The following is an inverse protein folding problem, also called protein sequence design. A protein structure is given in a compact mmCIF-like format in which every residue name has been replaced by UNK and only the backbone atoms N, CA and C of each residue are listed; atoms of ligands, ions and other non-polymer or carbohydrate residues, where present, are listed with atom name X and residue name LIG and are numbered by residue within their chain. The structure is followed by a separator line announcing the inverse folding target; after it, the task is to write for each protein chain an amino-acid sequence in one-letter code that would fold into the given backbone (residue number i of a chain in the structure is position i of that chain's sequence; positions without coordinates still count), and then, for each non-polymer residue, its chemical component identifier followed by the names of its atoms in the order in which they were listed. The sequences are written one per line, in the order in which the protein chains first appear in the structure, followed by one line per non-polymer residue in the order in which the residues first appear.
data_IF_170238282971
#
_entry.id   IF_170238282971
#
_cell.length_a   1.000
_cell.length_b   1.000
_cell.length_c   1.000
_cell.angle_alpha   90.00
_cell.angle_beta   90.00
_cell.angle_gamma   90.00
#
_symmetry.space_group_name_H-M   'P 1'
#
loop_
_entity.id
_entity.type
_entity.pdbx_description
1 polymer ?
#
# COMPACT_ATOMS: atom_id res chain seq x y z
N UNK A 1 -0.11 -6.50 -19.95
CA UNK A 1 -0.66 -7.30 -18.58
C UNK A 1 -0.84 -6.09 -17.54
N UNK A 2 -1.64 -5.56 -16.44
CA UNK A 2 -2.08 -5.12 -15.89
C UNK A 2 -0.76 -5.46 -14.25
N UNK A 3 -0.89 -4.85 -13.43
CA UNK A 3 0.16 -5.34 -11.94
C UNK A 3 -0.83 -4.31 -10.53
N UNK A 4 -0.88 -5.92 -10.15
CA UNK A 4 -1.00 -4.99 -8.88
C UNK A 4 0.08 -5.13 -7.81
N UNK A 5 0.53 -3.72 -7.01
CA UNK A 5 1.27 -3.43 -6.28
C UNK A 5 0.68 -3.77 -4.63
N UNK A 6 1.19 -4.13 -4.00
CA UNK A 6 0.41 -4.44 -2.47
C UNK A 6 1.48 -4.35 -1.52
N UNK A 7 1.30 -2.80 -0.24
CA UNK A 7 2.19 -2.86 0.58
C UNK A 7 1.63 -3.44 1.98
N UNK A 8 2.10 -4.30 2.36
CA UNK A 8 1.54 -5.09 3.59
C UNK A 8 2.44 -4.04 4.40
N UNK A 9 1.90 -3.91 5.67
CA UNK A 9 1.85 -3.32 6.87
C UNK A 9 1.13 -4.19 8.20
N UNK A 10 2.30 -4.48 9.17
CA UNK A 10 2.04 -5.04 10.63
C UNK A 10 2.43 -3.74 11.66
N UNK A 11 1.24 -4.30 12.42
CA UNK A 11 1.46 -2.65 13.68
C UNK A 11 1.26 -4.11 15.11
N UNK A 12 2.32 -3.30 16.21
CA UNK A 12 2.01 -3.86 17.26
C UNK A 12 1.04 -3.33 18.05
N UNK A 13 0.72 -1.49 17.84
CA UNK A 13 -0.71 -0.75 18.34
C UNK A 13 -2.14 -0.51 17.26
N UNK A 14 -2.87 -0.91 17.62
CA UNK A 14 -3.80 -0.55 16.80
C UNK A 14 -3.96 0.90 16.71
N UNK A 15 -3.57 1.85 17.43
CA UNK A 15 -3.79 3.40 17.51
C UNK A 15 -3.00 3.90 16.44
N UNK A 16 -1.81 2.99 16.37
CA UNK A 16 -0.81 3.27 15.06
C UNK A 16 -1.13 2.88 14.04
N UNK A 17 -1.82 1.82 13.94
CA UNK A 17 -2.38 0.99 12.51
C UNK A 17 -3.80 1.98 12.06
N UNK A 18 -4.52 2.75 13.37
CA UNK A 18 -5.82 3.71 12.96
C UNK A 18 -5.22 4.56 12.22
N UNK A 19 -4.21 5.04 13.06
CA UNK A 19 -3.36 6.51 12.28
C UNK A 19 -3.01 6.31 10.68
N UNK A 20 -2.48 5.10 10.43
CA UNK A 20 -1.96 4.95 9.18
C UNK A 20 -3.15 4.73 8.10
N UNK A 21 -4.15 4.23 8.66
CA UNK A 21 -5.33 4.32 7.81
C UNK A 21 -6.18 5.11 7.38
N UNK A 22 -5.91 6.09 8.16
CA UNK A 22 -6.55 7.52 8.26
C UNK A 22 -5.34 8.55 7.40
N UNK A 23 -4.01 7.94 7.34
CA UNK A 23 -2.91 8.99 6.50
C UNK A 23 -3.04 8.58 4.90
N UNK A 24 -3.41 7.00 4.87
CA UNK A 24 -3.66 6.69 3.53
C UNK A 24 -4.96 7.34 2.98
N UNK A 25 -6.21 7.66 3.78
CA UNK A 25 -7.19 7.54 3.20
C UNK A 25 -7.42 9.00 2.81
N UNK A 26 -6.85 9.90 3.93
CA UNK A 26 -6.73 11.38 3.64
C UNK A 26 -5.52 12.25 2.86
N UNK A 27 -4.81 11.65 1.72
CA UNK A 27 -4.20 12.34 1.05
C UNK A 27 -3.21 10.92 -0.07
N UNK A 28 -2.69 10.11 0.73
CA UNK A 28 -1.60 9.02 0.17
C UNK A 28 -1.91 8.55 -0.79
N UNK A 29 -3.49 7.78 -0.74
CA UNK A 29 -3.78 7.27 -1.93
C UNK A 29 -4.33 7.97 -3.20
N UNK A 30 -4.73 9.47 -2.58
CA UNK A 30 -5.28 10.03 -4.01
C UNK A 30 -3.60 10.34 -4.60
N UNK A 31 -2.38 10.62 -3.92
CA UNK A 31 -1.67 10.73 -4.51
C UNK A 31 -0.77 9.66 -5.36
N UNK A 32 -1.21 8.51 -5.39
CA UNK A 32 -0.32 7.03 -5.57
C UNK A 32 -1.76 6.73 -7.02
N UNK A 33 -2.68 7.18 -6.93
CA UNK A 33 -3.47 7.31 -7.99
C UNK A 33 -3.16 8.17 -8.95
N UNK A 34 -2.74 9.62 -8.89
CA UNK A 34 -2.04 10.62 -9.44
C UNK A 34 -1.02 10.54 -10.10
N UNK A 35 -0.06 9.68 -9.25
CA UNK A 35 1.06 8.56 -9.90
C UNK A 35 1.16 7.59 -10.87
N UNK A 36 -0.39 7.28 -11.30
CA UNK A 36 -0.57 6.37 -12.15
C UNK A 36 -1.36 5.35 -12.05
N UNK A 37 -1.56 5.03 -10.54
CA UNK A 37 -2.65 4.06 -10.48
C UNK A 37 -4.25 4.43 -10.69
N UNK A 38 -4.42 3.04 -11.05
CA UNK A 38 -6.23 3.00 -11.78
C UNK A 38 -7.05 2.80 -10.73
N UNK A 39 -6.70 1.84 -9.55
CA UNK A 39 -7.06 1.63 -8.22
C UNK A 39 -6.75 1.76 -7.06
N UNK A 40 -7.31 2.18 -5.92
CA UNK A 40 -6.54 1.94 -4.67
C UNK A 40 -7.99 1.21 -3.74
N UNK A 41 -6.94 0.31 -2.93
CA UNK A 41 -7.69 -0.12 -1.92
C UNK A 41 -7.35 -0.50 -0.31
N UNK A 42 -7.77 -0.10 0.53
CA UNK A 42 -7.18 -0.61 1.73
C UNK A 42 -7.96 -1.28 2.67
N UNK A 43 -7.49 -2.77 3.00
CA UNK A 43 -7.95 -3.75 3.28
C UNK A 43 -7.14 -4.59 4.82
N UNK A 44 -8.10 -4.91 6.03
CA UNK A 44 -7.80 -5.18 6.97
C UNK A 44 -7.74 -6.85 6.84
N UNK A 45 -6.43 -7.66 7.22
CA UNK A 45 -6.32 -8.88 7.08
C UNK A 45 -7.17 -9.46 8.31
N UNK A 46 -8.04 -10.44 8.31
CA UNK A 46 -8.97 -11.25 9.35
C UNK A 46 -7.65 -11.39 9.79
N UNK A 47 -7.94 -11.05 11.80
CA UNK A 47 -6.85 -11.33 12.50
C UNK A 47 -7.36 -12.67 13.00
N UNK A 48 -5.71 -13.24 13.20
CA UNK A 48 -5.51 -14.96 13.50
C UNK A 48 -4.85 -14.66 14.80
N UNK A 49 -5.17 -15.53 15.95
CA UNK A 49 -4.55 -15.79 17.15
C UNK A 49 -2.86 -15.80 17.14
N UNK A 50 -2.49 -16.13 16.04
CA UNK A 50 -0.74 -16.22 15.38
C UNK A 50 -0.41 -14.81 14.48
N UNK A 51 -1.27 -14.11 14.37
CA UNK A 51 -1.16 -13.07 13.54
C UNK A 51 -0.89 -11.72 14.10
N UNK A 52 -0.10 -10.93 13.93
CA UNK A 52 0.06 -9.46 14.38
C UNK A 52 -1.29 -8.73 13.48
N UNK A 53 -1.75 -7.41 13.55
CA UNK A 53 -2.47 -6.32 13.44
C UNK A 53 -1.85 -6.32 11.91
N UNK A 54 -2.71 -6.71 10.95
CA UNK A 54 -2.05 -6.65 9.59
C UNK A 54 -3.05 -5.69 8.50
N UNK A 55 -2.60 -4.70 7.84
CA UNK A 55 -3.24 -4.24 6.99
C UNK A 55 -2.43 -4.23 5.53
N UNK A 56 -3.11 -3.97 4.69
CA UNK A 56 -2.19 -3.58 3.18
C UNK A 56 -3.27 -2.66 2.74
N UNK A 57 -2.45 -1.44 1.64
CA UNK A 57 -2.67 -1.01 0.63
C UNK A 57 -2.54 -1.56 -0.81
N UNK A 58 -3.83 -1.73 -1.25
CA UNK A 58 -3.16 -2.55 -2.73
C UNK A 58 -3.91 -1.42 -3.86
N UNK A 59 -2.92 -1.78 -4.97
CA UNK A 59 -2.75 -0.36 -6.34
C UNK A 59 -2.93 -1.07 -7.40
N UNK A 60 -3.62 -0.74 -8.31
CA UNK A 60 -3.74 -1.64 -9.55
C UNK A 60 -2.82 -0.70 -10.81
N UNK A 61 -2.21 -0.98 -11.51
CA UNK A 61 -1.66 -0.34 -12.29
C UNK A 61 -1.78 -0.81 -13.61
N UNK A 62 -2.50 -0.28 -14.71
CA UNK A 62 -2.36 -0.89 -16.26
C UNK A 62 -1.96 -1.84 -17.00
N UNK A 63 -0.09 -1.43 -16.76
CA UNK A 63 0.77 -1.95 -17.28
C UNK A 63 1.95 -1.80 -16.44
N UNK A 64 3.25 -3.02 -16.81
CA UNK A 64 4.55 -2.44 -15.85
C UNK A 64 5.37 -1.18 -16.36
N UNK A 65 5.45 -0.67 -17.36
CA UNK A 65 5.41 0.40 -18.16
C UNK A 65 5.01 1.79 -16.71
N UNK A 66 3.65 1.40 -16.52
CA UNK A 66 3.12 2.91 -15.92
C UNK A 66 3.68 2.49 -14.13
N UNK A 67 3.64 1.28 -13.72
CA UNK A 67 4.07 0.85 -12.65
C UNK A 67 5.89 1.47 -12.32
N UNK A 68 6.22 1.62 -13.44
CA UNK A 68 8.00 1.98 -13.51
C UNK A 68 8.22 3.53 -13.61
N UNK A 69 7.28 4.22 -13.98
CA UNK A 69 6.91 5.54 -14.21
C UNK A 69 7.02 5.57 -12.71
N UNK A 70 5.45 5.54 -12.09
CA UNK A 70 5.62 5.47 -10.77
C UNK A 70 6.46 5.56 -10.15
N UNK A 71 7.62 4.10 -9.76
CA UNK A 71 8.20 3.89 -9.19
C UNK A 71 9.54 4.68 -9.13
N UNK A 72 9.64 5.50 -10.23
CA UNK A 72 10.47 6.23 -10.92
C UNK A 72 10.40 7.75 -10.51
N UNK A 73 9.36 8.18 -10.76
CA UNK A 73 9.23 9.47 -10.28
C UNK A 73 8.17 10.11 -9.27
N UNK A 74 7.44 9.24 -8.53
CA UNK A 74 6.19 9.66 -7.48
C UNK A 74 6.88 8.60 -6.55
N UNK A 75 6.79 7.09 -6.45
CA UNK A 75 7.28 6.65 -4.93
C UNK A 75 8.60 6.88 -3.95
N UNK A 76 9.96 7.18 -4.47
CA UNK A 76 10.85 8.09 -3.65
C UNK A 76 10.34 8.57 -2.52
N UNK A 77 9.45 9.88 -3.25
CA UNK A 77 8.46 10.79 -1.99
C UNK A 77 7.65 10.41 -1.18
N UNK A 78 7.01 9.50 -1.80
CA UNK A 78 5.52 8.76 -0.89
C UNK A 78 6.35 8.02 0.09
N UNK A 79 7.45 7.37 -0.41
CA UNK A 79 8.00 6.00 0.49
C UNK A 79 8.61 6.87 1.34
N UNK A 80 9.40 7.99 1.62
CA UNK A 80 9.87 8.77 2.31
C UNK A 80 8.91 9.18 3.69
N UNK A 81 8.01 9.73 2.83
CA UNK A 81 6.63 10.57 3.66
C UNK A 81 6.14 9.55 4.29
N UNK A 82 5.75 8.13 4.30
CA UNK A 82 5.37 7.07 4.51
C UNK A 82 6.38 6.50 5.88
N UNK A 83 7.99 6.55 5.63
CA UNK A 83 8.43 5.91 6.26
C UNK A 83 8.70 6.78 7.59
N UNK A 84 9.06 8.74 7.51
CA UNK A 84 9.13 9.40 8.37
C UNK A 84 7.91 9.32 9.17
N UNK A 85 6.55 9.25 8.83
CA UNK A 85 5.44 9.59 9.77
C UNK A 85 5.08 7.63 10.31
N UNK A 86 5.79 6.61 10.02
CA UNK A 86 5.35 5.72 10.33
C UNK A 86 6.67 4.64 10.59
N UNK A 87 8.07 4.89 11.26
CA UNK A 87 9.15 3.92 11.17
C UNK A 87 8.92 3.38 12.29
N UNK A 88 9.61 2.12 12.20
CA UNK A 88 9.74 0.98 12.33
C UNK A 88 9.75 1.17 14.14
N UNK A 89 10.64 2.41 14.92
CA UNK A 89 10.79 2.64 15.78
C UNK A 89 9.36 2.75 16.56
N UNK A 90 7.83 2.93 15.80
CA UNK A 90 6.77 3.10 16.45
C UNK A 90 5.90 1.68 16.21
N UNK A 91 7.12 0.45 16.08
CA UNK A 91 6.08 -0.89 15.94
C UNK A 91 5.27 -0.96 14.92
N UNK A 92 6.00 -0.93 13.67
CA UNK A 92 5.62 -0.98 12.15
C UNK A 92 6.51 -1.81 11.19
N UNK A 93 5.94 -2.57 10.78
CA UNK A 93 7.18 -3.59 9.83
C UNK A 93 6.23 -3.38 8.49
N UNK A 94 6.67 -2.94 7.16
CA UNK A 94 6.19 -2.74 6.15
C UNK A 94 7.08 -3.57 5.02
N UNK A 95 6.51 -4.23 4.23
CA UNK A 95 7.14 -4.93 3.15
C UNK A 95 6.28 -4.76 1.66
N UNK A 96 6.66 -4.87 1.01
CA UNK A 96 6.20 -4.78 -0.41
C UNK A 96 5.95 -6.14 -1.42
N UNK A 97 5.08 -5.72 -2.01
CA UNK A 97 4.91 -7.51 -3.27
C UNK A 97 4.38 -6.70 -4.21
N UNK A 98 4.97 -6.79 -5.79
CA UNK A 98 4.47 -7.06 -6.79
C UNK A 98 3.68 -7.76 -7.61
N UNK A 99 3.03 -8.33 -7.90
CA UNK A 99 2.18 -9.04 -8.82
C UNK A 99 1.69 -8.95 -10.08
N UNK A 100 1.86 -9.42 -11.14
CA UNK A 100 1.43 -9.78 -12.26
C UNK A 100 0.02 -10.46 -12.50
N UNK A 101 -1.27 -9.02 -13.10
CA UNK A 101 -2.46 -9.88 -13.76
C UNK A 101 -2.51 -10.62 -14.58
N UNK A 102 -2.64 -12.22 -14.38
CA UNK A 102 -2.95 -12.67 -15.62
C UNK A 102 -4.51 -13.32 -16.22
N UNK A 103 -5.13 -12.74 -15.21
CA UNK A 103 -6.68 -13.04 -15.34
C UNK A 103 -7.14 -12.14 -14.57
N UNK A 104 -8.10 -11.76 -15.22
CA UNK A 104 -9.39 -10.31 -14.26
C UNK A 104 -10.76 -10.44 -15.07
N UNK A 105 -11.76 -10.89 -14.02
CA UNK A 105 -12.84 -10.84 -14.66
C UNK A 105 -13.72 -10.07 -13.54
N UNK A 106 -15.09 -9.36 -13.91
CA UNK A 106 -16.22 -8.92 -12.91
C UNK A 106 -17.46 -9.34 -13.28
N UNK A 107 -18.13 -9.63 -12.29
CA UNK A 107 -19.38 -9.78 -12.19
C UNK A 107 -20.29 -9.51 -13.35
#
# INVERSE_FOLDING_TARGET
MGIVYTVMAEFDDLAVASEWVHWLQHGHLAEVLAGGATHAMIVRVEPTDAQPLRFESRYRFASMAAFIEYETKWAPKLRAEGLAKFPPTRGVRMTRQLAEVLTERSA
#
